data_IF_553284067796
#
_entry.id   IF_553284067796
#
_cell.length_a   1.000
_cell.length_b   1.000
_cell.length_c   1.000
_cell.angle_alpha   90.00
_cell.angle_beta   90.00
_cell.angle_gamma   90.00
#
_symmetry.space_group_name_H-M   'P 1'
#
loop_
_entity.id
_entity.type
_entity.pdbx_description
1 polymer ?
#
# COMPACT_ATOMS: atom_id res chain seq x y z
N UNK A 1 -0.46 23.21 1.96
CA UNK A 1 -1.17 22.31 3.12
C UNK A 1 -2.21 22.53 3.68
N UNK A 2 -2.29 24.14 4.19
CA UNK A 2 -3.79 25.02 5.08
C UNK A 2 -4.81 24.65 4.05
N UNK A 3 -4.96 24.85 2.80
CA UNK A 3 -5.96 24.79 1.91
C UNK A 3 -6.54 23.26 1.58
N UNK A 4 -5.75 22.20 1.69
CA UNK A 4 -6.04 21.08 1.69
C UNK A 4 -6.57 20.22 2.82
N UNK A 5 -6.45 21.00 4.15
CA UNK A 5 -7.02 20.51 5.50
C UNK A 5 -8.23 21.01 5.76
N UNK A 6 -8.14 22.63 5.00
CA UNK A 6 -9.83 23.55 5.11
C UNK A 6 -10.35 22.64 4.08
N UNK A 7 -10.46 22.24 2.45
CA UNK A 7 -11.23 21.85 1.88
C UNK A 7 -11.49 20.25 2.38
N UNK A 8 -10.82 19.21 2.95
CA UNK A 8 -10.84 18.17 3.83
C UNK A 8 -12.29 18.79 5.13
N UNK A 9 -12.08 19.51 5.65
CA UNK A 9 -12.72 19.63 6.54
C UNK A 9 -13.74 21.00 6.02
N UNK A 10 -14.03 21.06 5.36
CA UNK A 10 -15.32 21.56 4.35
C UNK A 10 -16.38 20.47 3.59
N UNK A 11 -15.40 19.23 3.31
CA UNK A 11 -16.19 18.38 2.60
C UNK A 11 -16.62 17.18 3.81
N UNK A 12 -16.02 16.75 4.73
CA UNK A 12 -16.01 16.32 6.17
C UNK A 12 -17.64 17.03 6.50
N UNK A 13 -17.33 17.99 6.71
CA UNK A 13 -18.23 19.29 7.12
C UNK A 13 -19.92 18.84 6.61
N UNK A 14 -19.48 19.08 5.01
CA UNK A 14 -20.79 19.14 4.26
C UNK A 14 -21.47 17.45 3.66
N UNK A 15 -20.57 16.30 3.65
CA UNK A 15 -21.17 14.78 3.63
C UNK A 15 -21.41 14.70 5.16
N UNK A 16 -21.35 15.24 6.26
CA UNK A 16 -22.30 15.24 7.88
C UNK A 16 -23.48 15.55 7.79
N UNK A 17 -24.18 16.73 6.85
CA UNK A 17 -25.07 17.61 6.63
C UNK A 17 -26.01 17.33 5.38
N UNK A 18 -25.39 16.48 4.75
CA UNK A 18 -26.29 16.28 3.16
C UNK A 18 -27.62 14.87 3.40
N UNK A 19 -28.95 15.22 3.28
CA UNK A 19 -29.79 14.24 3.64
C UNK A 19 -29.57 13.11 2.26
N UNK A 20 -28.88 13.42 1.42
CA UNK A 20 -28.76 11.96 0.45
C UNK A 20 -26.76 12.18 0.36
N UNK A 21 -25.81 11.35 1.16
CA UNK A 21 -24.30 11.41 1.84
C UNK A 21 -23.71 10.76 0.45
N UNK A 22 -23.00 11.27 -0.50
CA UNK A 22 -22.12 10.39 -1.40
C UNK A 22 -21.80 8.90 -0.92
N UNK A 23 -20.89 9.19 0.59
CA UNK A 23 -20.63 8.03 1.35
C UNK A 23 -21.93 7.48 2.37
N UNK A 24 -22.14 6.73 1.91
CA UNK A 24 -23.37 6.04 3.13
C UNK A 24 -22.19 6.04 4.41
N UNK A 25 -22.53 6.36 5.80
CA UNK A 25 -22.35 6.06 6.81
C UNK A 25 -22.24 4.93 7.09
N UNK A 26 -23.37 3.68 6.61
CA UNK A 26 -23.45 2.76 7.05
C UNK A 26 -22.49 1.89 6.20
N UNK A 27 -22.10 2.39 4.90
CA UNK A 27 -20.47 1.70 4.20
C UNK A 27 -19.77 1.82 5.42
N UNK A 28 -19.33 2.73 5.21
CA UNK A 28 -18.16 3.28 6.56
C UNK A 28 -18.21 2.83 7.82
N UNK A 29 -19.41 2.55 8.45
CA UNK A 29 -19.53 1.58 9.61
C UNK A 29 -20.05 -0.02 9.39
N UNK A 30 -19.66 -0.32 8.15
CA UNK A 30 -20.06 -1.75 8.12
C UNK A 30 -18.42 -2.32 8.68
N UNK A 31 -18.80 -3.55 9.16
CA UNK A 31 -17.95 -4.32 10.08
C UNK A 31 -16.95 -5.16 9.27
N UNK A 32 -17.12 -4.69 7.69
CA UNK A 32 -16.49 -5.89 6.63
C UNK A 32 -15.65 -4.61 5.76
N UNK A 33 -17.12 -3.48 5.09
CA UNK A 33 -16.28 -2.56 4.01
C UNK A 33 -15.26 -1.50 4.91
N UNK A 34 -14.91 -0.86 6.00
CA UNK A 34 -14.54 -0.08 6.97
C UNK A 34 -13.38 -0.72 7.07
N UNK A 35 -12.95 -1.92 7.53
CA UNK A 35 -11.46 -2.74 7.74
C UNK A 35 -11.02 -2.58 6.42
N UNK A 36 -11.61 -2.82 5.88
CA UNK A 36 -11.06 -3.33 4.25
C UNK A 36 -10.39 -2.27 3.62
N UNK A 37 -10.86 -1.08 3.17
CA UNK A 37 -10.40 0.49 3.41
C UNK A 37 -9.30 0.69 4.09
N UNK A 38 -9.37 0.14 5.43
CA UNK A 38 -8.42 0.85 5.97
C UNK A 38 -6.85 0.15 5.98
N UNK A 39 -7.17 -1.38 5.54
CA UNK A 39 -6.71 -2.68 4.88
C UNK A 39 -5.67 -2.06 3.63
N UNK A 40 -6.58 -1.37 2.68
CA UNK A 40 -6.00 -0.84 1.58
C UNK A 40 -5.26 0.32 1.21
N UNK A 41 -5.79 1.26 2.37
CA UNK A 41 -4.84 2.21 2.99
C UNK A 41 -3.64 1.83 3.28
N UNK A 42 -3.49 0.91 3.65
CA UNK A 42 -2.19 0.72 4.66
C UNK A 42 -1.15 0.11 3.66
N UNK A 43 -2.06 -0.88 2.79
CA UNK A 43 -0.92 -2.26 2.00
C UNK A 43 -0.54 -1.61 0.94
N UNK A 44 -1.24 -0.17 0.35
CA UNK A 44 -0.52 0.83 -0.90
C UNK A 44 0.28 1.91 -0.46
N UNK A 45 0.17 2.65 1.20
CA UNK A 45 0.99 3.21 1.87
C UNK A 45 2.31 2.21 2.05
N UNK A 46 2.02 1.32 2.19
CA UNK A 46 3.26 0.31 2.34
C UNK A 46 4.10 0.00 1.10
N UNK A 47 3.25 -0.53 -0.14
CA UNK A 47 4.24 -0.69 -1.39
C UNK A 47 4.80 0.37 -1.58
N UNK A 48 4.22 1.54 -1.97
CA UNK A 48 4.68 3.10 -2.12
C UNK A 48 6.40 3.27 -1.63
N UNK A 49 6.27 3.21 0.04
CA UNK A 49 7.06 3.89 0.53
C UNK A 49 8.36 2.60 0.59
N UNK A 50 7.75 1.27 0.36
CA UNK A 50 8.87 0.77 0.01
C UNK A 50 9.91 0.66 -1.37
N UNK A 51 8.78 0.43 -2.32
CA UNK A 51 9.19 1.28 -3.49
C UNK A 51 9.99 2.21 -3.72
N UNK A 52 9.62 3.25 -3.14
CA UNK A 52 10.58 4.67 -2.53
C UNK A 52 11.82 4.21 -1.96
N UNK A 53 11.67 3.71 -1.21
CA UNK A 53 13.08 3.27 0.10
C UNK A 53 14.22 2.38 -0.77
N UNK A 54 13.38 1.29 -1.75
CA UNK A 54 13.88 0.51 -2.56
C UNK A 54 15.06 1.15 -3.81
N UNK A 55 13.97 2.13 -4.56
CA UNK A 55 14.95 2.66 -5.63
C UNK A 55 15.52 3.91 -5.20
N UNK A 56 15.24 4.50 -4.23
CA UNK A 56 16.72 5.35 -3.23
C UNK A 56 17.85 3.92 -2.56
N UNK A 57 17.76 3.03 -2.06
CA UNK A 57 18.69 2.04 -1.96
C UNK A 57 19.35 1.48 -3.13
N UNK A 58 18.97 1.45 -4.28
CA UNK A 58 19.65 0.74 -5.50
C UNK A 58 20.36 1.39 -6.28
N UNK A 59 19.85 3.11 -6.58
CA UNK A 59 20.25 3.89 -7.16
C UNK A 59 21.45 4.78 -6.09
N UNK A 60 21.14 5.08 -4.83
CA UNK A 60 22.04 6.03 -4.09
C UNK A 60 23.08 5.06 -3.23
N UNK A 61 22.08 3.97 -2.83
CA UNK A 61 23.21 3.36 -2.32
C UNK A 61 24.27 2.35 -3.01
N UNK A 62 23.68 1.65 -3.82
CA UNK A 62 24.05 0.45 -4.90
C UNK A 62 24.24 1.32 -6.21
N UNK A 63 25.00 2.64 -6.52
CA UNK A 63 24.48 3.44 -7.48
C UNK A 63 24.82 2.81 -8.88
N UNK A 64 23.34 1.91 -9.03
CA UNK A 64 23.09 1.38 -10.28
C UNK A 64 22.20 2.40 -10.83
N UNK A 65 21.95 1.87 -12.36
CA UNK A 65 21.65 2.75 -13.04
C UNK A 65 20.09 2.57 -12.96
N UNK A 66 19.38 3.49 -13.26
CA UNK A 66 17.65 3.36 -13.68
C UNK A 66 17.05 1.97 -14.24
N UNK A 67 17.67 1.55 -15.23
CA UNK A 67 17.67 0.13 -15.84
C UNK A 67 17.44 -1.02 -15.00
N UNK A 68 18.74 -0.67 -14.75
CA UNK A 68 18.97 -2.11 -13.58
C UNK A 68 18.49 -2.29 -12.06
N UNK A 69 17.80 -0.96 -11.72
CA UNK A 69 17.09 -0.66 -10.70
C UNK A 69 15.63 -1.09 -11.06
N UNK A 70 15.19 -0.62 -12.16
CA UNK A 70 13.83 -1.24 -12.71
C UNK A 70 13.62 -2.95 -12.82
N UNK A 71 14.42 -3.38 -13.05
CA UNK A 71 14.76 -4.74 -13.88
C UNK A 71 15.19 -5.62 -12.56
N UNK A 72 15.43 -4.98 -11.15
CA UNK A 72 15.46 -5.93 -9.45
C UNK A 72 13.97 -5.26 -9.11
N UNK A 73 13.15 -4.11 -9.85
CA UNK A 73 11.84 -4.01 -9.03
C UNK A 73 10.52 -5.49 -9.81
N UNK A 74 11.16 -6.02 -10.92
CA UNK A 74 10.57 -6.90 -11.61
C UNK A 74 9.62 -7.98 -10.88
N UNK A 75 10.76 -8.94 -9.54
CA UNK A 75 10.13 -9.99 -9.20
C UNK A 75 8.82 -9.54 -8.31
N UNK A 76 8.51 -8.07 -8.00
CA UNK A 76 7.48 -7.45 -7.66
C UNK A 76 5.99 -7.43 -8.18
N UNK A 77 6.40 -7.07 -9.24
CA UNK A 77 5.49 -7.20 -10.20
C UNK A 77 5.18 -8.83 -10.86
N UNK A 78 5.89 -9.69 -11.02
CA UNK A 78 5.75 -10.73 -11.18
C UNK A 78 5.13 -11.34 -9.89
N UNK A 79 5.20 -11.31 -8.60
CA UNK A 79 4.58 -12.02 -7.67
C UNK A 79 3.18 -11.30 -7.62
N UNK A 80 2.77 -9.85 -8.04
CA UNK A 80 1.60 -9.26 -7.96
C UNK A 80 0.83 -9.92 -9.24
N UNK A 81 1.27 -10.28 -10.29
CA UNK A 81 0.89 -10.55 -11.04
C UNK A 81 0.08 -12.66 -11.04
N UNK A 82 1.63 -12.94 -10.30
CA UNK A 82 1.10 -14.74 -9.93
C UNK A 82 0.19 -14.90 -8.62
N UNK A 83 0.74 -13.80 -7.83
CA UNK A 83 0.05 -13.85 -6.22
C UNK A 83 -1.34 -13.47 -6.68
N UNK A 84 -1.98 -13.24 -7.46
CA UNK A 84 -3.69 -13.01 -7.91
C UNK A 84 -4.23 -14.32 -7.94
N UNK A 85 -4.05 -14.99 -8.36
CA UNK A 85 -4.80 -16.59 -8.38
C UNK A 85 -4.31 -17.38 -7.11
N UNK A 86 -2.99 -17.20 -7.01
CA UNK A 86 -2.93 -17.84 -5.49
C UNK A 86 -3.76 -17.17 -4.10
N UNK A 87 -4.15 -16.00 -4.34
CA UNK A 87 -5.01 -15.07 -3.72
C UNK A 87 -6.18 -16.02 -3.30
N UNK A 88 -6.85 -15.64 -4.60
CA UNK A 88 -8.29 -16.21 -5.24
C UNK A 88 -8.67 -17.86 -4.57
N UNK A 89 -7.21 -18.78 -5.07
CA UNK A 89 -7.82 -20.11 -4.05
C UNK A 89 -7.47 -20.31 -2.98
N UNK A 90 -6.61 -19.14 -2.25
CA UNK A 90 -6.42 -19.18 -0.19
C UNK A 90 -7.62 -18.72 -0.12
N UNK A 91 -8.30 -17.52 -0.49
CA UNK A 91 -9.73 -16.91 0.03
C UNK A 91 -10.64 -18.24 -0.18
N UNK A 92 -10.87 -19.09 -1.43
CA UNK A 92 -11.74 -19.65 -1.34
C UNK A 92 -11.54 -20.83 -0.56
N UNK A 93 -10.49 -21.12 -0.14
CA UNK A 93 -10.13 -22.28 1.00
C UNK A 93 -10.22 -22.07 2.52
N UNK A 94 -9.87 -20.59 2.67
CA UNK A 94 -9.57 -20.11 4.14
C UNK A 94 -10.24 -19.28 4.71
N UNK A 95 -11.33 -18.52 3.59
CA UNK A 95 -12.30 -17.74 3.83
C UNK A 95 -11.30 -16.10 3.98
N UNK A 96 -12.56 -15.35 3.01
CA UNK A 96 -11.99 -13.73 3.35
C UNK A 96 -10.91 -13.10 4.48
N UNK A 97 -11.66 -13.40 5.35
CA UNK A 97 -10.60 -12.67 6.71
C UNK A 97 -9.49 -13.06 7.15
N UNK A 98 -9.01 -14.81 6.70
CA UNK A 98 -7.53 -15.40 6.95
C UNK A 98 -6.86 -14.91 5.59
N UNK A 99 -7.33 -15.00 4.89
CA UNK A 99 -6.77 -14.43 3.65
C UNK A 99 -5.82 -13.21 3.35
N UNK A 100 -7.22 -12.29 4.23
CA UNK A 100 -6.60 -10.87 4.33
C UNK A 100 -5.23 -10.53 5.42
N UNK A 101 -5.73 -11.05 6.49
CA UNK A 101 -4.67 -10.88 7.69
C UNK A 101 -3.56 -11.93 7.06
N UNK A 102 -3.24 -12.69 5.95
CA UNK A 102 -2.64 -13.42 5.70
C UNK A 102 -1.52 -12.32 4.77
N UNK A 103 -2.58 -11.62 4.43
CA UNK A 103 -1.38 -10.89 3.19
C UNK A 103 -0.74 -9.48 3.54
N UNK A 104 -2.11 -9.45 5.04
CA UNK A 104 -1.45 -7.98 6.15
C UNK A 104 -0.13 -8.83 6.27
N UNK A 105 0.03 -9.58 6.75
CA UNK A 105 1.42 -10.19 7.80
C UNK A 105 2.54 -10.22 6.52
N UNK A 106 2.16 -10.80 5.19
CA UNK A 106 3.11 -11.01 4.12
C UNK A 106 3.68 -9.45 3.73
N UNK A 107 2.76 -7.95 3.99
CA UNK A 107 3.31 -7.01 3.68
C UNK A 107 4.02 -6.36 4.94
N UNK A 108 3.46 -6.23 6.20
CA UNK A 108 4.35 -6.31 7.01
C UNK A 108 5.49 -6.44 7.27
N UNK A 109 5.81 -7.99 6.66
CA UNK A 109 6.76 -8.92 6.75
C UNK A 109 7.99 -8.52 6.01
N UNK A 110 7.50 -7.96 4.66
CA UNK A 110 8.14 -7.45 3.55
C UNK A 110 8.83 -6.14 3.75
N UNK A 111 8.09 -4.96 4.51
CA UNK A 111 8.49 -3.87 5.00
C UNK A 111 9.59 -3.83 5.88
N UNK A 112 9.18 -5.05 7.13
CA UNK A 112 10.31 -5.09 8.36
C UNK A 112 11.21 -6.27 7.69
N UNK A 113 11.71 -6.68 6.79
CA UNK A 113 12.79 -7.28 6.17
C UNK A 113 13.29 -6.19 5.07
N UNK A 114 12.86 -5.16 4.26
CA UNK A 114 13.44 -4.22 3.72
C UNK A 114 13.75 -2.72 4.90
N UNK A 115 13.28 -3.14 6.08
CA UNK A 115 13.99 -2.22 6.87
C UNK A 115 15.34 -2.72 7.85
N UNK A 116 15.34 -4.16 7.63
CA UNK A 116 16.58 -4.28 7.86
C UNK A 116 18.11 -4.71 7.26
N UNK A 117 17.71 -4.03 5.98
CA UNK A 117 18.49 -3.79 4.96
C UNK A 117 19.50 -2.95 5.12
N UNK A 118 20.88 -3.32 5.71
CA UNK A 118 22.16 -2.50 5.87
C UNK A 118 22.88 -2.50 4.44
N UNK A 119 24.01 -0.91 4.47
CA UNK A 119 25.05 -1.31 3.39
C UNK A 119 25.07 -2.26 2.56
N UNK A 120 25.37 -3.48 3.54
CA UNK A 120 26.33 -4.40 2.65
C UNK A 120 25.35 -5.32 2.27
N UNK A 121 23.73 -5.00 2.11
CA UNK A 121 22.68 -6.25 1.52
C UNK A 121 23.05 -5.75 0.16
N UNK A 122 23.42 -7.13 -0.72
CA UNK A 122 23.37 -7.34 -2.11
C UNK A 122 21.83 -6.60 -2.68
N UNK A 123 21.81 -6.69 -3.52
CA UNK A 123 21.05 -6.57 -4.39
C UNK A 123 19.59 -7.90 -4.58
N UNK A 124 20.10 -8.71 -4.39
CA UNK A 124 19.47 -10.41 -3.73
C UNK A 124 18.11 -9.66 -3.03
N UNK A 125 19.15 -9.40 -1.83
CA UNK A 125 18.12 -9.17 -0.75
C UNK A 125 16.74 -8.16 -1.10
N UNK A 126 16.74 -7.24 -1.64
CA UNK A 126 15.82 -6.65 -2.17
C UNK A 126 15.00 -7.18 -3.14
N UNK A 127 15.58 -8.01 -3.81
CA UNK A 127 14.71 -8.59 -4.79
C UNK A 127 13.78 -9.89 -4.00
N UNK A 128 14.19 -10.45 -2.49
CA UNK A 128 13.50 -11.05 -1.83
C UNK A 128 12.24 -10.78 -1.01
N UNK A 129 12.93 -9.18 -0.91
CA UNK A 129 11.48 -8.37 0.37
C UNK A 129 10.49 -7.88 -0.63
N UNK A 130 10.88 -7.60 -2.27
CA UNK A 130 10.01 -7.23 -3.53
C UNK A 130 9.21 -8.25 -3.69
N UNK A 131 9.57 -9.66 -3.28
CA UNK A 131 8.57 -10.87 -4.12
C UNK A 131 7.50 -11.12 -2.81
N UNK A 132 7.80 -10.68 -1.23
CA UNK A 132 7.01 -11.28 0.02
C UNK A 132 6.23 -9.78 -0.43
N UNK A 133 6.37 -8.64 -0.32
CA UNK A 133 5.83 -7.37 -0.68
C UNK A 133 4.88 -7.64 -1.53
N UNK A 134 5.06 -7.99 -2.88
CA UNK A 134 4.57 -7.92 -3.80
C UNK A 134 3.10 -9.35 -4.15
N UNK A 135 3.40 -10.34 -2.93
CA UNK A 135 2.54 -11.64 -2.78
C UNK A 135 1.33 -11.13 -1.64
N UNK A 136 2.05 -10.37 -0.84
CA UNK A 136 1.00 -9.72 0.33
C UNK A 136 0.38 -8.83 0.05
N UNK A 137 0.91 -7.63 -1.22
CA UNK A 137 -0.24 -6.24 -1.75
C UNK A 137 -0.91 -6.98 -2.88
N UNK A 138 -0.57 -7.96 -3.74
CA UNK A 138 -1.75 -8.88 -4.79
C UNK A 138 -2.90 -9.70 -4.32
N UNK A 139 -2.54 -9.98 -2.29
CA UNK A 139 -3.41 -11.38 -1.76
C UNK A 139 -4.02 -10.10 -0.91
N UNK A 140 -3.85 -8.78 -0.92
CA UNK A 140 -4.94 -7.93 -0.04
C UNK A 140 -5.81 -7.30 -1.30
N UNK A 141 -5.37 -6.81 -2.63
CA UNK A 141 -6.18 -6.43 -3.26
C UNK A 141 -6.86 -7.08 -3.82
N UNK A 142 -6.88 -8.55 -3.96
CA UNK A 142 -8.05 -9.69 -4.52
C UNK A 142 -8.94 -9.80 -3.24
N UNK A 143 -8.25 -9.61 -2.33
CA UNK A 143 -9.54 -9.83 -1.02
C UNK A 143 -10.34 -8.91 -0.75
N UNK A 144 -9.56 -7.40 -0.68
CA UNK A 144 -10.19 -6.50 -0.24
C UNK A 144 -11.16 -5.97 -1.53
N UNK A 145 -10.88 -6.47 -2.95
CA UNK A 145 -11.79 -5.95 -3.64
C UNK A 145 -12.88 -6.83 -3.62
N UNK A 146 -12.79 -8.22 -3.44
CA UNK A 146 -13.76 -9.05 -3.17
C UNK A 146 -14.78 -8.69 -1.90
N UNK A 147 -14.32 -8.49 -1.05
CA UNK A 147 -15.25 -7.46 -0.09
C UNK A 147 -15.70 -6.69 -0.16
N UNK A 148 -15.38 -5.58 -0.82
CA UNK A 148 -15.91 -4.63 -1.30
C UNK A 148 -17.52 -4.52 -2.33
N UNK A 149 -17.01 -5.62 -2.98
CA UNK A 149 -17.88 -5.74 -4.36
C UNK A 149 -19.29 -6.78 -3.63
N UNK A 150 -18.99 -7.56 -2.92
CA UNK A 150 -19.76 -8.48 -2.26
C UNK A 150 -20.66 -7.56 -0.63
N UNK A 151 -20.29 -6.47 0.02
CA UNK A 151 -20.89 -5.92 0.32
C UNK A 151 -21.70 -4.62 0.06
N UNK A 152 -21.25 -3.98 -1.68
CA UNK A 152 -22.31 -3.11 -1.80
C UNK A 152 -22.87 -4.00 -2.63
N UNK A 153 -24.47 -3.03 -2.22
CA UNK A 153 -25.79 -3.43 -3.06
C UNK A 153 -25.63 -2.72 -4.33
N UNK A 154 -26.22 -3.15 -5.25
CA UNK A 154 -26.52 -2.49 -6.68
C UNK A 154 -26.44 -1.06 -6.58
N UNK A 155 -27.04 -0.35 -5.70
CA UNK A 155 -27.31 1.06 -5.58
C UNK A 155 -26.52 1.94 -5.00
N UNK A 156 -25.20 0.68 -4.46
CA UNK A 156 -24.08 1.37 -3.84
C UNK A 156 -22.50 1.03 -4.15
N UNK A 157 -22.27 0.09 -5.22
CA UNK A 157 -21.28 -0.46 -5.77
C UNK A 157 -20.56 0.75 -6.45
N UNK A 158 -20.81 1.44 -7.14
CA UNK A 158 -20.41 2.97 -7.46
C UNK A 158 -19.90 3.67 -6.28
N UNK A 159 -20.54 4.07 -5.15
CA UNK A 159 -19.72 4.60 -4.46
C UNK A 159 -18.43 3.28 -3.39
N UNK A 160 -18.88 2.23 -3.58
CA UNK A 160 -17.71 1.21 -2.96
C UNK A 160 -16.74 1.15 -3.53
N UNK A 161 -16.73 1.40 -5.32
CA UNK A 161 -15.66 1.26 -6.17
C UNK A 161 -14.61 2.85 -5.69
N UNK A 162 -15.40 4.05 -5.56
CA UNK A 162 -15.19 4.85 -5.40
C UNK A 162 -14.02 5.09 -4.49
N UNK A 163 -14.94 4.65 -3.02
CA UNK A 163 -14.17 4.33 -2.01
C UNK A 163 -12.63 4.06 -1.99
N UNK A 164 -12.86 2.42 -2.34
CA UNK A 164 -11.75 1.56 -2.92
C UNK A 164 -10.57 2.80 -3.84
N UNK A 165 -11.18 3.28 -4.66
CA UNK A 165 -10.23 4.12 -5.26
C UNK A 165 -9.77 5.18 -4.77
N UNK A 166 -10.32 6.03 -3.93
CA UNK A 166 -9.76 7.23 -3.17
C UNK A 166 -8.52 6.39 -2.02
N UNK A 167 -8.85 5.05 -1.34
CA UNK A 167 -8.01 4.98 -0.80
C UNK A 167 -6.68 4.38 -1.50
N UNK A 168 -6.89 3.88 -2.81
CA UNK A 168 -5.85 3.46 -3.63
C UNK A 168 -5.04 4.62 -4.16
N UNK A 169 -5.38 6.03 -4.03
CA UNK A 169 -4.61 7.03 -4.08
C UNK A 169 -4.30 7.48 -3.10
N UNK A 170 -4.61 7.76 -1.85
CA UNK A 170 -4.87 8.45 -0.51
C UNK A 170 -3.06 7.53 -0.07
N UNK A 171 -3.33 6.45 -0.01
CA UNK A 171 -2.50 5.38 0.67
C UNK A 171 -0.78 5.30 0.17
N UNK A 172 -0.96 5.73 -1.31
CA UNK A 172 0.67 5.95 -1.81
C UNK A 172 1.30 6.95 -1.23
N UNK A 173 0.49 8.17 -1.58
CA UNK A 173 0.55 9.35 -1.48
C UNK A 173 1.67 9.63 0.41
N UNK A 174 0.16 8.81 1.43
CA UNK A 174 0.67 9.15 2.86
C UNK A 174 2.37 8.37 2.98
N UNK A 175 2.51 6.93 2.26
CA UNK A 175 3.33 5.81 2.28
C UNK A 175 4.88 6.76 2.21
N UNK A 176 4.71 7.46 0.78
CA UNK A 176 5.94 8.26 -0.10
C UNK A 176 6.30 9.76 1.01
N UNK A 177 5.13 10.38 1.65
CA UNK A 177 5.33 11.28 2.37
C UNK A 177 5.72 10.63 3.70
N UNK A 178 5.63 9.51 4.05
CA UNK A 178 6.31 8.96 5.62
C UNK A 178 7.40 8.65 5.40
N UNK A 179 7.77 8.00 4.38
CA UNK A 179 9.21 7.79 3.70
C UNK A 179 10.16 8.69 3.37
N UNK A 180 9.59 9.40 2.65
CA UNK A 180 10.68 11.38 3.26
C UNK A 180 10.78 11.49 4.24
N UNK A 181 9.98 11.87 4.80
CA UNK A 181 9.80 12.40 6.33
C UNK A 181 11.23 11.42 6.85
N UNK A 182 10.92 10.47 7.05
CA UNK A 182 12.04 9.60 7.76
C UNK A 182 13.30 9.57 7.40
N UNK A 183 13.55 9.60 5.98
CA UNK A 183 14.60 9.71 5.02
C UNK A 183 15.46 11.03 5.54
N UNK A 184 14.32 12.69 5.94
CA UNK A 184 14.85 13.73 6.23
C UNK A 184 15.28 13.73 7.66
N UNK A 185 14.40 13.23 8.41
CA UNK A 185 14.67 13.31 9.90
C UNK A 185 16.16 12.71 10.43
N UNK A 186 16.50 11.43 9.49
CA UNK A 186 17.45 10.76 9.51
C UNK A 186 18.56 11.41 9.41
N UNK A 187 18.42 12.34 8.98
CA UNK A 187 19.43 14.28 8.66
C UNK A 187 20.58 13.81 7.52
N UNK A 188 20.85 14.90 6.80
CA UNK A 188 21.62 14.94 5.64
C UNK A 188 23.06 13.93 5.37
N UNK A 189 23.43 13.14 6.18
CA UNK A 189 24.25 12.44 6.14
C UNK A 189 24.56 10.95 5.54
N UNK A 190 23.01 10.20 5.44
CA UNK A 190 22.58 9.64 4.35
C UNK A 190 22.36 9.50 3.53
N UNK A 191 21.85 10.69 2.95
CA UNK A 191 22.14 11.06 1.24
C UNK A 191 23.27 11.44 0.32
N UNK A 192 24.43 11.81 0.92
CA UNK A 192 25.33 11.88 0.65
C UNK A 192 27.16 11.55 1.06
N UNK A 193 26.81 10.52 1.47
CA UNK A 193 28.08 9.69 1.48
C UNK A 193 29.72 10.09 0.78
N UNK A 194 29.63 11.87 1.19
CA UNK A 194 30.78 12.16 1.36
C UNK A 194 31.46 12.43 2.49
N UNK A 195 32.99 11.75 2.77
CA UNK A 195 33.09 11.87 3.93
C UNK A 195 34.04 13.56 4.08
N UNK A 196 34.47 14.69 5.23
CA UNK A 196 34.78 15.12 5.57
C UNK A 196 36.11 15.92 4.86
#
# INVERSE_FOLDING_TARGET
PTAAVAAGGVFVWHERRTEHPLVPPGLLRSATAGPALGVLVSASAALSGALFLGTYYLQDVLALDPLASGLRALPLAVMMVLGAPVAALLMRRQGPRRTTVAGMVLVAAGVLLMSRLGRDSGAEAIGGCFLVLGAGFATVMVTATTVVVRDASVDTAGVAGGLQQTAMNIGPALGVAAATTLMSVAGPGAATGRPP
#
